data_IF_655292547153
#
_entry.id   IF_655292547153
#
_cell.length_a   1.000
_cell.length_b   1.000
_cell.length_c   1.000
_cell.angle_alpha   90.00
_cell.angle_beta   90.00
_cell.angle_gamma   90.00
#
_symmetry.space_group_name_H-M   'P 1'
#
loop_
_entity.id
_entity.type
_entity.pdbx_description
1 polymer ?
#
# COMPACT_ATOMS: atom_id res chain seq x y z
N UNK A 1 -8.49 -4.79 -33.65
CA UNK A 1 -8.40 -4.18 -32.73
C UNK A 1 -8.25 -5.36 -31.89
N UNK A 2 -7.13 -5.02 -31.50
CA UNK A 2 -6.19 -5.97 -30.17
C UNK A 2 -6.30 -5.21 -28.65
N UNK A 3 -7.21 -5.54 -28.63
CA UNK A 3 -7.49 -5.13 -26.86
C UNK A 3 -6.09 -6.19 -26.12
N UNK A 4 -5.20 -5.88 -26.08
CA UNK A 4 -4.22 -6.71 -25.51
C UNK A 4 -3.83 -5.87 -24.19
N UNK A 5 -3.92 -6.52 -23.02
CA UNK A 5 -4.40 -6.19 -21.82
C UNK A 5 -2.43 -5.92 -21.42
N UNK A 6 -1.65 -5.28 -21.15
CA UNK A 6 -0.32 -5.77 -20.40
C UNK A 6 -0.61 -6.12 -19.07
N UNK A 7 0.58 -7.37 -18.97
CA UNK A 7 0.64 -7.85 -17.88
C UNK A 7 1.26 -7.28 -16.13
N UNK A 8 1.61 -5.81 -17.28
CA UNK A 8 2.00 -4.97 -15.72
C UNK A 8 0.45 -4.49 -15.27
N UNK A 9 -0.55 -4.51 -16.18
CA UNK A 9 -1.71 -4.09 -15.67
C UNK A 9 -2.04 -4.88 -14.24
N UNK A 10 -1.90 -5.84 -14.39
CA UNK A 10 -2.07 -6.84 -13.60
C UNK A 10 -1.10 -6.44 -12.48
N UNK A 11 0.03 -6.28 -12.37
CA UNK A 11 0.82 -6.01 -11.36
C UNK A 11 0.37 -4.64 -10.90
N UNK A 12 -0.29 -3.82 -11.28
CA UNK A 12 -0.69 -2.64 -11.10
C UNK A 12 -1.70 -3.02 -9.90
N UNK A 13 -2.81 -3.62 -10.36
CA UNK A 13 -3.70 -4.16 -9.69
C UNK A 13 -3.48 -4.78 -8.25
N UNK A 14 -2.50 -5.47 -8.40
CA UNK A 14 -1.61 -6.61 -7.41
C UNK A 14 -0.42 -5.79 -6.35
N UNK A 15 -0.44 -4.56 -6.48
CA UNK A 15 0.87 -3.83 -5.57
C UNK A 15 0.77 -3.94 -4.76
N UNK A 16 -0.37 -3.46 -4.34
CA UNK A 16 -0.32 -2.72 -2.68
C UNK A 16 -0.66 -4.33 -2.13
N UNK A 17 -1.07 -5.54 -2.16
CA UNK A 17 -0.81 -6.58 -1.44
C UNK A 17 0.53 -7.32 -1.16
N UNK A 18 1.05 -7.16 -2.67
CA UNK A 18 2.43 -7.54 -2.92
C UNK A 18 3.12 -6.96 -2.13
N UNK A 19 3.01 -5.49 -2.34
CA UNK A 19 4.25 -4.60 -1.11
C UNK A 19 4.19 -4.93 0.30
N UNK A 20 2.88 -4.59 0.58
CA UNK A 20 2.69 -5.41 2.33
C UNK A 20 3.21 -6.69 2.51
N UNK A 21 3.37 -7.86 1.89
CA UNK A 21 4.22 -8.68 2.25
C UNK A 21 5.38 -8.76 1.46
N UNK A 22 6.17 -8.13 0.84
CA UNK A 22 7.46 -7.55 0.24
C UNK A 22 7.92 -7.07 1.54
N UNK A 23 7.53 -6.09 2.11
CA UNK A 23 8.06 -5.10 3.04
C UNK A 23 7.93 -5.76 4.52
N UNK A 24 6.89 -6.70 4.42
CA UNK A 24 6.94 -8.01 5.84
C UNK A 24 7.87 -8.44 6.07
N UNK A 25 8.27 -9.25 4.79
CA UNK A 25 9.66 -10.28 4.57
C UNK A 25 10.77 -9.27 4.79
N UNK A 26 10.90 -8.05 4.31
CA UNK A 26 12.27 -7.65 4.45
C UNK A 26 12.54 -7.11 6.35
N UNK A 27 11.21 -6.77 6.99
CA UNK A 27 11.42 -6.55 8.45
C UNK A 27 11.80 -7.16 9.08
N UNK A 28 11.05 -8.70 8.61
CA UNK A 28 11.32 -9.63 9.38
C UNK A 28 12.58 -10.28 9.11
N UNK A 29 13.58 -10.64 8.38
CA UNK A 29 14.70 -10.78 7.80
C UNK A 29 16.19 -9.41 8.35
N UNK A 30 15.63 -8.46 8.32
CA UNK A 30 16.26 -7.41 8.95
C UNK A 30 16.40 -7.42 10.07
N UNK A 31 15.38 -7.31 11.20
CA UNK A 31 15.35 -7.74 12.66
C UNK A 31 14.95 -9.06 12.77
N UNK A 32 15.82 -10.05 11.75
CA UNK A 32 16.07 -11.08 12.33
C UNK A 32 14.81 -11.94 13.52
N UNK A 33 13.32 -11.55 13.02
CA UNK A 33 12.77 -12.23 13.47
C UNK A 33 12.02 -13.67 12.43
N UNK A 34 11.21 -14.61 13.40
CA UNK A 34 10.28 -15.59 12.51
C UNK A 34 9.49 -15.16 11.33
N UNK A 35 9.93 -16.00 10.29
CA UNK A 35 9.29 -15.42 9.36
C UNK A 35 7.65 -16.03 9.67
N UNK A 36 7.59 -16.78 10.34
CA UNK A 36 6.01 -17.35 10.83
C UNK A 36 5.66 -16.36 11.91
N UNK A 37 5.69 -15.25 12.48
CA UNK A 37 5.51 -14.51 13.69
C UNK A 37 4.50 -13.37 12.96
N UNK A 38 3.53 -13.46 13.45
CA UNK A 38 2.69 -11.84 12.77
C UNK A 38 3.36 -10.01 12.84
N UNK A 39 3.17 -10.21 11.77
CA UNK A 39 3.76 -8.44 11.57
C UNK A 39 2.77 -7.68 11.32
N UNK A 40 3.05 -6.53 13.25
CA UNK A 40 2.02 -5.57 12.73
C UNK A 40 2.61 -4.28 12.79
N UNK A 41 3.12 -4.04 11.69
CA UNK A 41 3.88 -3.55 10.99
C UNK A 41 2.66 -2.56 9.50
N UNK A 42 2.36 -3.70 9.31
CA UNK A 42 2.14 -2.96 7.97
C UNK A 42 0.93 -1.73 7.79
N UNK A 43 1.31 -1.27 6.70
CA UNK A 43 1.07 0.82 6.56
C UNK A 43 -0.73 1.31 7.11
N UNK A 44 -1.49 -0.12 6.55
CA UNK A 44 -2.87 0.21 7.38
C UNK A 44 -3.12 0.22 8.84
N UNK A 45 -1.91 -0.69 9.81
CA UNK A 45 -2.33 -0.81 10.94
C UNK A 45 -1.67 0.44 11.76
N UNK A 46 -0.80 0.99 11.12
CA UNK A 46 0.46 1.91 11.53
C UNK A 46 -0.61 3.05 11.45
N UNK A 47 -1.17 3.34 10.11
CA UNK A 47 -2.30 4.49 9.85
C UNK A 47 -3.32 4.31 10.99
N UNK A 48 -3.81 3.22 11.25
CA UNK A 48 -4.72 3.43 12.37
C UNK A 48 -4.34 3.75 13.89
N UNK A 49 -3.73 3.28 14.08
CA UNK A 49 -2.88 3.88 15.35
C UNK A 49 -2.64 5.38 14.95
N UNK A 50 -2.52 5.89 14.29
CA UNK A 50 -1.76 6.93 14.29
C UNK A 50 -3.94 7.71 14.26
N UNK A 51 -4.60 7.51 13.34
CA UNK A 51 -5.68 8.24 13.49
C UNK A 51 -6.25 8.20 14.86
N UNK A 52 -5.92 6.46 15.64
CA UNK A 52 -7.12 6.63 16.82
C UNK A 52 -5.70 7.72 18.00
N UNK A 53 -4.81 7.62 17.91
CA UNK A 53 -4.12 8.17 18.66
C UNK A 53 -3.99 9.94 18.37
N UNK A 54 -4.59 10.56 17.17
CA UNK A 54 -4.68 11.72 17.32
C UNK A 54 -6.19 12.67 17.22
N UNK A 55 -7.33 11.44 16.96
CA UNK A 55 -8.55 11.89 17.04
C UNK A 55 -9.46 10.99 18.20
N UNK A 56 -8.93 10.04 18.93
CA UNK A 56 -9.52 9.84 19.70
C UNK A 56 -10.52 8.89 19.60
N UNK A 57 -11.47 9.03 18.57
CA UNK A 57 -12.28 8.01 18.11
C UNK A 57 -12.22 6.67 18.64
N UNK A 58 -13.69 6.30 18.44
CA UNK A 58 -13.47 4.64 18.71
C UNK A 58 -12.45 4.03 17.53
N UNK A 59 -12.42 2.90 18.10
CA UNK A 59 -11.68 1.53 16.97
C UNK A 59 -12.71 1.36 15.73
N UNK A 60 -14.33 1.66 15.81
CA UNK A 60 -14.80 1.54 14.84
C UNK A 60 -14.38 2.52 13.48
N UNK A 61 -14.54 3.59 14.40
CA UNK A 61 -14.39 4.93 13.56
C UNK A 61 -13.11 4.90 12.98
N UNK A 62 -12.21 4.89 13.69
CA UNK A 62 -10.90 4.66 13.36
C UNK A 62 -10.70 3.79 11.85
N UNK A 63 -11.50 2.51 12.16
CA UNK A 63 -10.74 1.39 11.07
C UNK A 63 -11.57 2.20 9.73
N UNK A 64 -12.27 2.45 9.92
CA UNK A 64 -13.43 3.13 9.02
C UNK A 64 -12.92 4.38 8.41
N UNK A 65 -12.00 5.04 8.66
CA UNK A 65 -11.30 6.29 8.22
C UNK A 65 -10.31 5.33 7.65
N UNK A 66 -9.68 4.48 8.18
CA UNK A 66 -8.15 3.74 7.81
C UNK A 66 -8.72 3.28 6.58
N UNK A 67 -9.05 2.66 6.07
CA UNK A 67 -9.81 1.74 5.35
C UNK A 67 -10.43 2.80 3.85
N UNK A 68 -10.78 4.38 4.22
CA UNK A 68 -11.41 5.12 2.97
C UNK A 68 -10.08 5.31 2.61
N UNK A 69 -9.23 5.69 3.36
CA UNK A 69 -7.86 6.83 2.92
C UNK A 69 -7.16 5.65 2.00
N UNK A 70 -6.74 4.32 2.41
CA UNK A 70 -6.38 3.35 1.73
C UNK A 70 -6.80 3.10 0.90
N UNK A 71 -7.93 2.56 0.60
CA UNK A 71 -8.99 2.41 -0.66
C UNK A 71 -9.25 3.61 -1.48
N UNK A 72 -9.14 4.73 -1.12
CA UNK A 72 -9.20 6.24 -2.07
C UNK A 72 -7.56 6.13 -2.68
N UNK A 73 -6.73 5.82 -2.06
CA UNK A 73 -5.64 6.08 -2.75
C UNK A 73 -5.25 4.79 -3.73
N UNK A 74 -5.75 3.60 -3.95
CA UNK A 74 -6.12 2.55 -4.22
C UNK A 74 -6.66 2.65 -5.86
N UNK A 75 -8.07 3.47 -5.06
CA UNK A 75 -9.15 3.46 -6.17
C UNK A 75 -8.28 4.57 -7.62
N UNK A 76 -7.38 5.67 -6.95
CA UNK A 76 -6.85 6.67 -7.85
C UNK A 76 -5.63 5.78 -8.49
N UNK A 77 -4.95 4.97 -8.04
CA UNK A 77 -4.01 3.87 -8.99
C UNK A 77 -4.55 3.53 -9.85
N UNK A 78 -5.61 2.38 -9.47
CA UNK A 78 -6.56 1.43 -10.43
C UNK A 78 -7.27 2.56 -11.72
N UNK A 79 -7.61 4.09 -11.18
CA UNK A 79 -8.11 4.47 -12.82
C UNK A 79 -7.16 4.86 -13.63
N UNK A 80 -5.81 5.30 -13.11
CA UNK A 80 -4.98 5.30 -13.99
C UNK A 80 -4.33 4.03 -14.79
N UNK A 81 -4.20 3.24 -13.94
CA UNK A 81 -3.57 2.09 -14.23
C UNK A 81 -4.84 1.69 -15.59
N UNK A 82 -6.42 1.94 -15.23
CA UNK A 82 -7.63 1.52 -16.11
C UNK A 82 -7.33 2.33 -17.45
N UNK A 83 -7.10 3.31 -17.37
CA UNK A 83 -6.90 4.45 -19.03
C UNK A 83 -5.50 3.99 -19.74
N UNK A 84 -4.50 3.18 -18.94
CA UNK A 84 -3.24 2.72 -19.21
C UNK A 84 -3.41 1.29 -19.33
N UNK A 85 -4.58 0.35 -19.67
CA UNK A 85 -4.44 -0.75 -19.41
C UNK A 85 -3.78 -1.74 -20.46
N UNK A 86 -3.00 -0.96 -21.78
CA UNK A 86 -2.45 -1.78 -22.91
C UNK A 86 -1.12 -0.96 -22.76
N UNK A 87 -1.31 0.12 -22.54
CA UNK A 87 0.52 0.97 -22.53
C UNK A 87 1.50 0.86 -21.30
N UNK A 88 2.45 -0.41 -21.96
CA UNK A 88 2.73 -1.20 -20.49
C UNK A 88 4.27 0.36 -20.25
N UNK A 89 4.54 0.78 -20.80
CA UNK A 89 5.51 1.86 -20.49
C UNK A 89 4.68 2.69 -19.08
N UNK A 90 3.64 3.30 -19.73
CA UNK A 90 3.04 3.88 -18.13
C UNK A 90 2.56 3.08 -17.57
N UNK A 91 2.07 2.08 -17.59
CA UNK A 91 1.77 1.12 -15.63
C UNK A 91 3.14 0.85 -15.64
N UNK A 92 4.26 0.46 -15.90
CA UNK A 92 5.56 0.57 -15.38
C UNK A 92 5.83 2.21 -14.53
N UNK A 93 5.49 3.38 -15.06
CA UNK A 93 5.65 4.31 -14.51
C UNK A 93 4.41 4.67 -13.07
N UNK A 94 3.50 4.42 -13.57
CA UNK A 94 2.90 3.98 -12.49
C UNK A 94 3.03 3.14 -11.37
N UNK A 95 3.72 1.86 -11.41
CA UNK A 95 3.75 0.61 -10.47
C UNK A 95 4.86 1.70 -9.92
N UNK A 96 6.22 2.11 -10.48
CA UNK A 96 7.00 2.61 -9.42
C UNK A 96 6.77 3.96 -8.92
N UNK A 97 5.45 5.13 -9.12
CA UNK A 97 5.41 6.34 -8.77
C UNK A 97 4.47 5.03 -7.34
N UNK A 98 3.41 4.43 -7.62
CA UNK A 98 3.18 3.94 -6.27
C UNK A 98 4.26 3.31 -4.97
N UNK A 99 5.20 2.31 -5.84
CA UNK A 99 6.23 2.23 -4.73
C UNK A 99 6.84 3.31 -3.93
N UNK A 100 7.08 3.96 -4.94
CA UNK A 100 7.93 5.59 -3.92
C UNK A 100 6.61 6.15 -3.25
N UNK A 101 5.33 6.17 -3.37
CA UNK A 101 4.48 6.82 -2.74
C UNK A 101 4.31 5.70 -1.44
N UNK A 102 3.98 4.86 -1.52
CA UNK A 102 4.40 3.72 -0.19
C UNK A 102 5.02 3.85 0.57
N UNK A 103 6.61 3.67 0.30
CA UNK A 103 8.01 3.54 0.79
C UNK A 103 8.06 5.22 1.35
N UNK A 104 7.83 5.98 0.63
CA UNK A 104 7.76 7.80 1.71
C UNK A 104 6.58 7.78 2.81
N UNK A 105 5.08 7.64 2.07
CA UNK A 105 4.61 7.40 3.52
C UNK A 105 4.59 6.42 4.77
N UNK A 106 5.10 5.27 4.55
CA UNK A 106 5.53 4.17 4.91
C UNK A 106 7.22 4.67 5.95
N UNK A 107 7.74 4.93 5.56
CA UNK A 107 8.99 6.10 6.36
C UNK A 107 8.45 6.49 7.57
N UNK A 108 7.54 7.68 6.74
CA UNK A 108 6.86 8.93 7.49
C UNK A 108 6.49 9.17 8.51
N UNK A 109 5.38 7.41 8.54
CA UNK A 109 4.56 6.99 9.31
C UNK A 109 5.10 6.58 10.39
N UNK A 110 6.41 5.81 10.29
CA UNK A 110 7.45 5.33 11.02
C UNK A 110 7.89 5.73 12.02
N UNK A 111 8.15 7.20 11.24
CA UNK A 111 9.27 8.25 12.20
C UNK A 111 8.16 9.01 13.47
N UNK A 112 7.06 8.26 13.10
CA UNK A 112 6.23 9.32 14.43
C UNK A 112 5.79 8.15 15.63
N UNK A 113 6.46 8.50 16.44
CA UNK A 113 6.02 7.44 17.73
C UNK A 113 4.71 7.43 18.28
N UNK A 114 4.24 6.68 18.55
CA UNK A 114 3.01 6.52 18.77
C UNK A 114 2.84 5.30 19.63
#
# INVERSE_FOLDING_TARGET
>A
DNFIVSPYFIAVLLWYPAFENLFSIIRKKVKKFDAFQADNKHIHQILFKLIQKKTKLTKFYCNNITSVVINSFNAVIFYFAFINFSHTKNLIYILILSLLSYSLVYFYLGKKKY
#
